data_IF_685685535629
#
_entry.id   IF_685685535629
#
_cell.length_a   1.000
_cell.length_b   1.000
_cell.length_c   1.000
_cell.angle_alpha   90.00
_cell.angle_beta   90.00
_cell.angle_gamma   90.00
#
_symmetry.space_group_name_H-M   'P 1'
#
loop_
_entity.id
_entity.type
_entity.pdbx_description
1 polymer ?
#
# COMPACT_ATOMS: atom_id res chain seq x y z
N UNK A 1 -5.18 -18.75 17.48
CA UNK A 1 -4.67 -18.31 16.68
C UNK A 1 -4.10 -19.16 15.36
N UNK A 2 -4.11 -18.48 14.11
CA UNK A 2 -3.57 -18.87 13.03
C UNK A 2 -1.97 -18.92 13.20
N UNK A 3 -1.18 -20.11 12.80
CA UNK A 3 -0.17 -20.11 13.06
C UNK A 3 0.37 -19.47 12.03
N UNK A 4 1.21 -18.55 11.46
CA UNK A 4 2.13 -18.37 10.33
C UNK A 4 3.05 -19.66 10.13
N UNK A 5 2.56 -20.23 9.32
CA UNK A 5 3.53 -21.58 8.93
C UNK A 5 4.75 -20.86 7.95
N UNK A 6 6.00 -21.24 8.16
CA UNK A 6 7.65 -21.05 7.56
C UNK A 6 7.51 -21.63 6.17
N UNK A 7 7.38 -20.85 5.08
CA UNK A 7 7.38 -21.03 3.68
C UNK A 7 9.03 -21.08 3.31
N UNK A 8 9.53 -21.72 3.41
CA UNK A 8 11.57 -21.59 2.85
C UNK A 8 11.33 -20.83 1.25
N UNK A 9 12.22 -19.52 1.45
CA UNK A 9 12.89 -19.13 0.03
C UNK A 9 13.35 -20.58 -0.62
N UNK A 10 13.06 -20.56 -2.11
CA UNK A 10 13.47 -20.90 -3.27
C UNK A 10 14.91 -20.90 -3.85
N UNK A 11 15.92 -21.39 -4.46
CA UNK A 11 16.99 -21.00 -4.76
C UNK A 11 17.15 -19.34 -5.46
N UNK A 12 15.96 -19.32 -6.88
CA UNK A 12 15.62 -17.89 -7.44
C UNK A 12 15.50 -17.02 -6.54
N UNK A 13 14.57 -17.05 -5.97
CA UNK A 13 13.90 -16.40 -4.97
C UNK A 13 15.00 -15.13 -3.66
N UNK A 14 15.42 -16.52 -3.16
CA UNK A 14 16.72 -16.44 -2.42
C UNK A 14 17.49 -15.59 -2.78
N UNK A 15 18.34 -15.55 -4.29
CA UNK A 15 19.04 -15.36 -4.58
C UNK A 15 18.17 -13.40 -5.41
N UNK A 16 17.81 -13.62 -5.88
CA UNK A 16 16.93 -12.38 -5.95
C UNK A 16 16.95 -11.03 -5.03
N UNK A 17 16.34 -11.95 -3.53
CA UNK A 17 16.16 -10.82 -2.23
C UNK A 17 17.70 -10.78 -1.82
N UNK A 18 18.85 -11.67 -2.44
CA UNK A 18 20.23 -11.50 -1.55
C UNK A 18 20.25 -9.93 -2.81
N UNK A 19 20.14 -10.15 -3.97
CA UNK A 19 20.75 -9.21 -4.76
C UNK A 19 19.94 -7.92 -4.52
N UNK A 20 18.95 -7.70 -3.94
CA UNK A 20 17.96 -6.36 -3.11
C UNK A 20 19.21 -6.29 -1.81
N UNK A 21 18.99 -6.55 -1.10
CA UNK A 21 19.30 -6.00 -0.01
C UNK A 21 20.72 -5.74 0.28
N UNK A 22 21.83 -6.61 -0.63
CA UNK A 22 22.99 -5.57 -1.05
C UNK A 22 23.03 -4.13 -1.07
N UNK A 23 22.24 -3.81 -1.52
CA UNK A 23 22.21 -2.80 -2.79
C UNK A 23 21.86 -1.56 -1.41
N UNK A 24 22.77 -0.52 -1.55
CA UNK A 24 22.34 0.73 -0.94
C UNK A 24 21.09 1.62 -1.49
N UNK A 25 20.46 2.51 -0.96
CA UNK A 25 19.56 3.29 -1.32
C UNK A 25 20.43 4.08 -2.17
N UNK A 26 19.25 4.37 -3.44
CA UNK A 26 19.56 5.99 -4.16
C UNK A 26 19.00 7.03 -3.44
N UNK A 27 19.45 7.87 -3.58
CA UNK A 27 18.88 9.48 -2.95
C UNK A 27 17.22 9.73 -2.92
N UNK A 28 16.52 8.95 -4.04
CA UNK A 28 15.36 9.56 -3.86
C UNK A 28 14.63 8.83 -3.03
N UNK A 29 14.48 7.61 -1.98
CA UNK A 29 13.84 7.29 -0.87
C UNK A 29 14.82 8.21 0.42
N UNK A 30 15.92 8.70 0.06
CA UNK A 30 16.18 9.62 1.76
C UNK A 30 15.50 10.99 1.63
N UNK A 31 15.04 10.83 3.05
CA UNK A 31 14.36 12.24 3.89
C UNK A 31 15.49 12.77 4.50
N UNK A 32 15.63 14.33 5.04
CA UNK A 32 16.74 15.01 5.65
C UNK A 32 16.22 16.06 6.68
N UNK A 33 16.51 16.11 7.65
CA UNK A 33 15.51 16.81 8.73
C UNK A 33 16.78 17.78 9.51
N UNK A 34 16.47 18.87 9.81
CA UNK A 34 17.68 19.25 10.80
C UNK A 34 17.31 18.79 12.60
N UNK A 35 18.34 19.03 13.04
CA UNK A 35 18.39 18.01 14.32
C UNK A 35 19.51 18.47 15.47
N UNK A 36 20.00 18.56 16.55
CA UNK A 36 21.05 19.10 17.28
C UNK A 36 22.33 19.29 16.55
N UNK A 37 22.68 17.71 15.86
CA UNK A 37 24.01 18.12 15.30
C UNK A 37 24.02 18.29 14.32
N UNK A 38 23.01 18.92 13.60
CA UNK A 38 23.02 18.99 12.05
C UNK A 38 21.67 18.44 10.82
N UNK A 39 22.30 18.27 10.09
CA UNK A 39 21.53 17.28 9.01
C UNK A 39 21.59 15.52 9.70
N UNK A 40 20.49 15.15 9.67
CA UNK A 40 19.81 13.58 9.62
C UNK A 40 19.59 13.25 8.70
N UNK A 41 19.85 12.32 8.28
CA UNK A 41 19.50 11.24 6.97
C UNK A 41 18.48 10.54 7.63
N UNK A 42 17.37 9.91 7.11
CA UNK A 42 16.16 9.14 7.53
C UNK A 42 15.32 8.38 6.04
N UNK A 43 14.95 7.56 6.68
CA UNK A 43 13.64 6.57 5.71
C UNK A 43 12.61 6.95 6.41
N UNK A 44 11.58 6.97 5.45
CA UNK A 44 9.71 7.03 5.90
C UNK A 44 9.49 5.99 6.19
N UNK A 45 8.47 5.92 6.88
CA UNK A 45 7.72 4.50 7.28
C UNK A 45 7.21 3.82 6.10
N UNK A 46 6.39 4.74 5.36
CA UNK A 46 6.20 4.39 3.72
C UNK A 46 7.22 3.87 2.90
N UNK A 47 8.39 4.88 2.98
CA UNK A 47 9.36 4.11 2.20
C UNK A 47 9.99 2.28 2.73
N UNK A 48 9.49 2.74 4.44
CA UNK A 48 10.50 1.13 4.59
C UNK A 48 9.25 0.02 3.90
N UNK A 49 8.12 0.05 4.28
CA UNK A 49 7.11 -0.40 3.86
C UNK A 49 6.84 -0.62 2.57
N UNK A 50 7.15 0.18 1.58
CA UNK A 50 7.34 -0.36 -0.17
C UNK A 50 8.43 -1.01 -0.10
N UNK A 51 9.88 -0.69 0.43
CA UNK A 51 11.14 -1.34 -0.15
C UNK A 51 10.91 -2.79 0.51
N UNK A 52 9.83 -3.14 1.51
CA UNK A 52 9.77 -4.63 2.21
C UNK A 52 8.76 -5.44 1.21
N UNK A 53 7.72 -4.47 0.68
CA UNK A 53 6.52 -4.97 -0.27
C UNK A 53 7.22 -5.29 -1.45
N UNK A 54 8.58 -4.51 -1.67
CA UNK A 54 8.78 -4.82 -3.31
C UNK A 54 10.17 -5.82 -3.20
N UNK A 55 10.45 -5.61 -1.95
CA UNK A 55 11.59 -6.97 -2.11
C UNK A 55 11.01 -8.64 -1.44
N UNK A 56 10.12 -8.15 -0.29
CA UNK A 56 9.70 -9.67 0.42
C UNK A 56 8.33 -10.22 -0.42
N UNK A 57 7.77 -9.08 -1.02
CA UNK A 57 6.34 -9.14 -1.54
C UNK A 57 5.26 -8.59 -0.55
N UNK A 58 4.29 -8.67 -0.86
CA UNK A 58 3.09 -8.02 -0.15
C UNK A 58 2.72 -9.17 1.06
N UNK A 59 2.68 -9.91 0.84
CA UNK A 59 2.81 -11.72 1.65
C UNK A 59 3.84 -12.13 2.17
N UNK A 60 5.29 -11.36 2.28
CA UNK A 60 5.97 -12.36 2.21
C UNK A 60 7.17 -11.65 3.84
N UNK A 61 6.28 -10.89 4.22
CA UNK A 61 6.60 -9.76 5.63
C UNK A 61 5.48 -9.84 6.36
N UNK A 62 5.52 -9.58 7.68
CA UNK A 62 4.68 -9.21 9.16
C UNK A 62 5.50 -8.49 10.30
N UNK A 63 4.65 -7.44 10.60
CA UNK A 63 4.81 -6.76 11.93
C UNK A 63 3.92 -7.45 13.09
N UNK A 64 4.71 -7.41 14.29
CA UNK A 64 3.74 -7.79 15.40
C UNK A 64 4.47 -6.91 16.66
N UNK A 65 3.50 -6.38 17.25
CA UNK A 65 4.01 -5.59 18.59
C UNK A 65 3.79 -6.26 19.73
N UNK A 66 5.50 -6.33 20.41
CA UNK A 66 5.59 -7.23 21.53
C UNK A 66 5.41 -6.78 22.54
N UNK A 67 5.82 -5.57 22.58
CA UNK A 67 5.42 -4.79 23.83
C UNK A 67 5.28 -3.27 23.78
N UNK A 68 4.75 -2.87 24.17
CA UNK A 68 4.94 -1.10 24.69
C UNK A 68 4.82 -0.47 25.77
N UNK A 69 5.78 0.07 26.22
CA UNK A 69 6.22 0.54 27.61
C UNK A 69 6.09 2.45 27.31
N UNK A 70 5.38 2.89 28.58
CA UNK A 70 5.40 4.20 28.74
C UNK A 70 6.59 4.61 29.86
N UNK A 71 7.59 5.01 29.06
CA UNK A 71 8.83 5.49 29.77
C UNK A 71 8.55 6.53 31.15
N UNK A 72 7.89 8.17 30.64
CA UNK A 72 7.36 8.82 31.38
C UNK A 72 6.15 9.87 30.74
N UNK A 73 5.41 10.43 31.54
CA UNK A 73 3.86 11.05 31.31
C UNK A 73 4.12 12.30 32.39
N UNK A 74 4.18 13.27 32.05
CA UNK A 74 4.94 14.91 32.69
C UNK A 74 3.53 15.83 32.17
N UNK A 75 3.15 16.26 33.31
CA UNK A 75 2.39 17.65 33.24
C UNK A 75 2.93 18.44 33.89
N UNK A 76 3.06 19.98 33.19
CA UNK A 76 3.55 21.10 33.68
C UNK A 76 2.44 21.86 34.37
N UNK A 77 2.76 23.08 35.28
CA UNK A 77 2.13 23.76 35.71
C UNK A 77 1.00 24.47 34.62
N UNK A 78 0.97 24.89 33.58
CA UNK A 78 0.42 25.03 32.53
C UNK A 78 -0.60 23.56 31.58
N UNK A 79 -0.49 22.82 31.92
CA UNK A 79 -1.55 21.71 32.01
C UNK A 79 -0.71 20.94 30.14
N UNK A 80 0.45 21.28 30.19
CA UNK A 80 0.96 20.40 28.89
C UNK A 80 1.71 19.17 29.51
N UNK A 81 1.67 18.35 28.25
CA UNK A 81 1.77 16.76 28.59
C UNK A 81 3.04 16.68 27.59
N UNK A 82 3.96 16.19 28.37
CA UNK A 82 4.97 15.20 27.77
C UNK A 82 4.96 13.66 28.23
N UNK A 83 5.57 13.18 27.20
CA UNK A 83 5.68 11.90 27.05
C UNK A 83 6.29 11.14 25.97
N UNK A 84 7.28 10.12 26.81
CA UNK A 84 7.74 9.02 26.29
C UNK A 84 7.43 7.79 26.03
N UNK A 85 7.35 6.96 24.91
CA UNK A 85 7.10 5.39 24.99
C UNK A 85 7.56 4.46 23.90
N UNK A 86 8.14 3.79 24.61
CA UNK A 86 9.28 2.87 24.17
C UNK A 86 8.49 1.27 23.50
N UNK A 87 8.49 1.22 22.11
CA UNK A 87 7.42 -0.05 21.78
C UNK A 87 8.45 -1.13 20.85
N UNK A 88 8.25 -2.02 21.09
CA UNK A 88 9.29 -3.45 20.99
C UNK A 88 8.25 -4.18 19.68
N UNK A 89 8.83 -4.13 18.96
CA UNK A 89 8.61 -4.21 17.25
C UNK A 89 9.58 -5.64 16.87
N UNK A 90 8.49 -6.64 16.02
CA UNK A 90 9.10 -8.02 15.19
C UNK A 90 8.63 -7.84 13.98
N UNK A 91 9.83 -7.86 12.95
CA UNK A 91 9.64 -8.15 11.47
C UNK A 91 9.70 -9.57 11.51
N UNK A 92 8.75 -10.30 10.78
CA UNK A 92 9.08 -11.86 10.43
C UNK A 92 8.64 -11.73 8.95
N UNK A 93 10.18 -12.84 8.46
CA UNK A 93 9.81 -12.96 6.72
C UNK A 93 9.36 -14.47 6.24
N UNK A 94 8.58 -14.53 5.51
CA UNK A 94 7.66 -15.91 5.07
C UNK A 94 8.69 -16.96 5.37
N UNK A 95 9.73 -17.10 5.44
CA UNK A 95 10.46 -18.52 5.86
C UNK A 95 10.85 -18.75 7.54
N UNK A 96 10.06 -17.55 8.25
CA UNK A 96 9.86 -17.76 9.64
C UNK A 96 11.78 -17.19 10.20
N UNK A 97 12.26 -16.49 9.10
CA UNK A 97 13.81 -15.45 9.82
C UNK A 97 12.84 -14.31 10.90
N UNK A 98 13.08 -13.97 11.81
CA UNK A 98 12.40 -12.47 12.25
C UNK A 98 13.78 -11.66 12.90
N UNK A 99 13.41 -10.30 12.54
CA UNK A 99 14.34 -9.15 13.78
C UNK A 99 13.53 -8.58 14.39
N UNK A 100 14.12 -8.42 15.70
CA UNK A 100 13.65 -7.27 16.50
C UNK A 100 14.86 -6.35 17.38
N UNK A 101 13.63 -4.60 17.10
CA UNK A 101 14.23 -3.55 17.81
C UNK A 101 13.23 -3.07 18.54
N UNK A 102 14.02 -1.81 18.95
CA UNK A 102 13.18 -0.51 19.99
C UNK A 102 12.89 0.19 19.18
N UNK A 103 11.68 0.95 18.79
CA UNK A 103 11.53 2.24 18.32
C UNK A 103 11.26 2.47 19.92
N UNK A 104 11.55 4.30 19.52
CA UNK A 104 10.74 5.42 20.42
C UNK A 104 10.27 6.19 19.61
N UNK A 105 9.39 6.85 20.84
CA UNK A 105 8.34 8.14 20.08
C UNK A 105 8.07 9.03 21.57
N UNK A 106 7.90 10.06 20.92
CA UNK A 106 7.98 11.26 22.13
C UNK A 106 6.70 13.02 21.80
N UNK A 107 6.37 12.92 22.31
CA UNK A 107 5.00 14.33 22.23
C UNK A 107 6.44 15.20 23.50
N UNK A 108 6.31 16.25 23.43
CA UNK A 108 6.31 17.69 24.05
C UNK A 108 5.44 18.42 24.39
N UNK A 109 5.40 19.09 25.41
CA UNK A 109 4.44 20.10 25.80
C UNK A 109 3.02 20.62 24.67
N UNK A 110 2.50 18.57 24.74
CA UNK A 110 1.55 19.07 23.86
C UNK A 110 0.14 19.36 24.84
N UNK A 111 -1.24 19.74 24.14
CA UNK A 111 -1.69 20.34 25.06
C UNK A 111 -3.42 19.41 25.48
N UNK A 112 -3.07 18.29 24.83
CA UNK A 112 -4.01 17.39 25.86
C UNK A 112 -2.74 16.15 25.98
N UNK A 113 -3.77 15.45 26.93
CA UNK A 113 -3.06 13.54 26.46
C UNK A 113 -3.26 12.73 25.58
N UNK A 114 -4.39 12.84 25.19
CA UNK A 114 -4.54 12.07 23.72
C UNK A 114 -3.38 12.34 22.80
N UNK A 115 -3.75 13.07 22.66
CA UNK A 115 -3.03 13.79 21.54
C UNK A 115 -1.48 13.91 21.77
N UNK A 116 -0.84 13.84 22.65
CA UNK A 116 0.45 13.37 23.14
C UNK A 116 1.13 11.66 22.90
N UNK A 117 0.19 10.66 23.56
CA UNK A 117 0.05 9.61 23.70
C UNK A 117 -0.33 9.07 22.02
N UNK A 118 -0.90 9.68 21.14
CA UNK A 118 -1.02 9.31 19.75
C UNK A 118 -0.10 9.34 19.05
N UNK A 119 0.45 10.22 19.05
CA UNK A 119 1.78 11.09 18.73
C UNK A 119 2.62 10.16 19.36
N UNK A 120 3.06 10.06 20.12
CA UNK A 120 3.97 8.90 20.49
C UNK A 120 4.27 7.79 20.31
N UNK A 121 3.04 6.76 20.32
CA UNK A 121 2.60 5.52 20.43
C UNK A 121 3.03 5.09 18.94
N UNK A 122 2.39 6.04 17.77
CA UNK A 122 2.51 6.41 15.84
C UNK A 122 3.80 6.13 15.75
N UNK A 123 5.07 7.05 16.72
CA UNK A 123 6.09 7.65 16.29
C UNK A 123 6.69 6.12 16.79
N UNK A 124 7.05 5.29 17.78
CA UNK A 124 7.84 4.96 18.02
C UNK A 124 7.58 2.88 17.56
N UNK A 125 6.02 2.85 17.34
CA UNK A 125 5.12 1.79 16.61
C UNK A 125 6.48 1.59 15.37
N UNK A 126 6.46 2.80 14.33
CA UNK A 126 6.81 3.59 13.29
C UNK A 126 8.53 3.17 13.37
N UNK A 127 9.12 3.83 14.35
CA UNK A 127 10.36 3.73 14.45
C UNK A 127 10.85 1.89 14.41
N UNK A 128 10.31 1.31 15.45
CA UNK A 128 10.85 -0.09 15.80
C UNK A 128 10.56 -0.97 14.15
N UNK A 129 9.82 -0.41 13.63
CA UNK A 129 9.69 -1.08 12.12
C UNK A 129 10.79 -0.97 11.36
N UNK A 130 11.17 0.59 11.18
CA UNK A 130 11.73 0.62 10.58
C UNK A 130 13.36 -0.05 10.95
N UNK A 131 13.37 0.37 12.35
CA UNK A 131 14.73 -0.56 13.34
C UNK A 131 15.03 -1.88 13.01
N UNK A 132 13.99 -2.56 12.67
CA UNK A 132 14.03 -3.89 12.29
C UNK A 132 14.01 -4.49 11.35
N UNK A 133 13.58 -3.81 10.44
CA UNK A 133 13.78 -3.86 8.45
C UNK A 133 14.95 -3.63 8.17
N UNK A 134 16.05 -2.56 8.85
CA UNK A 134 17.37 -2.40 8.20
C UNK A 134 17.90 -3.79 8.80
N UNK A 135 18.21 -4.72 9.91
CA UNK A 135 18.42 -5.81 9.51
C UNK A 135 18.66 -6.57 9.03
N UNK A 136 17.78 -6.60 7.79
CA UNK A 136 17.53 -7.65 6.37
C UNK A 136 18.77 -7.36 5.97
N UNK A 137 19.09 -5.86 5.83
CA UNK A 137 20.22 -5.33 4.64
C UNK A 137 19.95 -3.67 4.31
N UNK A 138 21.17 -2.85 3.64
CA UNK A 138 21.02 -2.28 3.14
C UNK A 138 20.03 -1.33 2.04
N UNK A 139 19.29 -2.38 1.75
CA UNK A 139 18.07 -1.87 0.87
C UNK A 139 16.97 -1.43 1.79
N UNK A 140 17.32 -1.70 2.71
CA UNK A 140 15.95 -2.18 3.72
C UNK A 140 16.63 -0.45 5.09
N UNK A 141 17.34 0.05 5.16
CA UNK A 141 17.88 1.36 5.46
C UNK A 141 19.33 1.16 6.25
N UNK A 142 19.81 0.00 6.36
CA UNK A 142 21.18 -0.05 6.65
C UNK A 142 22.06 0.98 6.57
N UNK A 143 22.33 0.88 5.18
CA UNK A 143 22.89 1.92 4.46
C UNK A 143 22.87 3.82 5.23
N UNK A 144 22.11 3.86 5.71
CA UNK A 144 22.33 5.70 6.22
C UNK A 144 23.03 5.58 7.52
N UNK A 145 23.08 4.51 8.00
CA UNK A 145 24.37 4.30 9.15
C UNK A 145 25.63 4.49 8.56
N UNK A 146 26.34 4.54 7.25
CA UNK A 146 27.60 4.91 6.83
C UNK A 146 27.78 6.23 6.46
N UNK A 147 28.65 6.96 7.15
CA UNK A 147 28.92 8.57 6.78
C UNK A 147 29.48 8.49 5.15
N UNK A 148 30.34 7.25 4.73
CA UNK A 148 30.99 7.58 3.27
C UNK A 148 29.69 7.29 2.25
N UNK A 149 28.80 6.20 2.45
CA UNK A 149 27.39 6.52 1.55
C UNK A 149 27.03 7.38 1.48
N UNK A 150 26.46 8.41 3.16
CA UNK A 150 26.19 9.71 3.34
C UNK A 150 26.64 10.50 2.12
N UNK A 151 27.60 10.54 3.15
CA UNK A 151 28.27 11.75 2.25
C UNK A 151 28.42 11.75 0.67
N UNK A 152 28.40 10.33 0.07
CA UNK A 152 28.21 10.63 -1.38
C UNK A 152 26.91 10.85 -2.14
N UNK A 153 25.86 10.50 -1.87
CA UNK A 153 25.09 9.99 -1.97
C UNK A 153 23.83 11.33 -1.92
N UNK A 154 24.47 12.27 -0.55
CA UNK A 154 23.88 13.43 -0.99
C UNK A 154 24.31 14.50 -2.00
N UNK A 155 25.29 13.78 -2.97
CA UNK A 155 25.66 15.05 -4.03
C UNK A 155 24.61 14.26 -5.25
N UNK A 156 24.16 13.70 -5.12
CA UNK A 156 23.50 12.62 -6.29
C UNK A 156 21.89 13.65 -6.70
N UNK A 157 21.27 14.30 -7.45
CA UNK A 157 20.96 15.34 -7.67
C UNK A 157 19.00 14.29 -7.56
N UNK A 158 18.21 14.66 -7.26
CA UNK A 158 17.02 14.92 -7.20
C UNK A 158 16.28 14.94 -8.25
N UNK A 159 15.97 13.46 -8.80
CA UNK A 159 14.97 13.31 -9.77
C UNK A 159 13.79 13.26 -9.33
N UNK A 160 13.06 14.26 -9.93
CA UNK A 160 11.41 14.16 -9.33
C UNK A 160 10.42 13.18 -10.20
N UNK A 161 9.92 12.52 -9.84
CA UNK A 161 8.54 11.52 -9.69
C UNK A 161 7.81 12.35 -10.58
N UNK A 162 7.85 12.33 -12.03
CA UNK A 162 6.54 13.01 -12.24
C UNK A 162 4.98 12.40 -12.27
N UNK A 163 4.02 13.37 -11.50
CA UNK A 163 2.65 12.67 -11.27
C UNK A 163 1.82 12.18 -12.30
N UNK A 164 1.45 11.14 -12.42
CA UNK A 164 0.70 9.86 -13.63
C UNK A 164 -0.57 10.06 -13.28
N UNK A 165 -1.90 10.88 -13.57
CA UNK A 165 -3.17 10.43 -13.25
C UNK A 165 -3.70 8.98 -13.46
N UNK A 166 -2.93 8.56 -14.48
CA UNK A 166 -3.53 7.61 -15.03
C UNK A 166 -3.20 6.17 -14.43
N UNK A 167 -1.89 6.27 -13.74
CA UNK A 167 -1.65 5.03 -12.67
C UNK A 167 -2.33 5.45 -11.28
N UNK A 168 -3.16 5.90 -11.16
CA UNK A 168 -3.87 6.03 -10.02
C UNK A 168 -5.27 4.94 -10.05
N UNK A 169 -4.77 4.08 -9.17
CA UNK A 169 -6.22 3.32 -8.77
C UNK A 169 -7.14 3.64 -8.15
N UNK A 170 -8.20 3.00 -9.72
CA UNK A 170 -9.43 3.82 -9.22
C UNK A 170 -10.64 3.17 -9.19
N UNK A 171 -11.40 2.81 -8.42
CA UNK A 171 -12.13 1.83 -7.99
C UNK A 171 -13.09 1.98 -9.54
N UNK A 172 -14.02 0.79 -10.19
CA UNK A 172 -14.38 0.77 -11.44
C UNK A 172 -15.75 1.59 -11.62
N UNK A 173 -16.39 2.33 -10.69
CA UNK A 173 -17.86 3.44 -10.09
C UNK A 173 -16.68 5.17 -10.62
N UNK A 174 -15.86 5.40 -10.14
CA UNK A 174 -15.38 6.40 -10.69
C UNK A 174 -14.38 6.27 -12.07
N UNK A 175 -14.22 5.04 -12.76
CA UNK A 175 -13.44 5.22 -13.59
C UNK A 175 -14.63 6.35 -15.06
N UNK A 176 -13.57 7.52 -14.81
CA UNK A 176 -14.93 8.13 -16.44
C UNK A 176 -14.77 7.80 -17.77
N UNK A 177 -15.59 7.87 -18.44
CA UNK A 177 -15.58 7.09 -19.82
C UNK A 177 -14.64 7.45 -20.84
N UNK A 178 -14.10 8.90 -20.33
CA UNK A 178 -13.22 9.64 -21.59
C UNK A 178 -11.25 8.54 -21.73
N UNK A 179 -11.30 7.49 -21.02
CA UNK A 179 -10.22 6.90 -21.19
C UNK A 179 -10.24 5.58 -22.53
N UNK A 180 -11.51 6.11 -23.41
CA UNK A 180 -12.03 4.89 -23.90
C UNK A 180 -11.91 5.43 -25.85
N UNK A 181 -10.70 6.54 -25.91
CA UNK A 181 -10.79 6.93 -27.47
C UNK A 181 -9.31 6.85 -27.43
N UNK A 182 -9.43 6.28 -29.14
CA UNK A 182 -7.99 5.94 -29.45
C UNK A 182 -6.66 5.07 -28.84
N UNK A 183 -6.71 3.78 -30.24
CA UNK A 183 -6.12 3.47 -30.61
C UNK A 183 -6.37 2.47 -31.59
N UNK A 184 -6.73 2.49 -32.48
CA UNK A 184 -7.39 1.36 -33.95
C UNK A 184 -7.10 1.43 -35.38
N UNK A 185 -6.16 1.38 -35.98
CA UNK A 185 -6.45 2.06 -37.21
C UNK A 185 -6.72 1.49 -37.82
N UNK A 186 -8.14 1.81 -38.16
CA UNK A 186 -9.51 0.72 -39.04
C UNK A 186 -9.08 2.17 -40.34
N UNK A 187 -8.41 1.75 -41.67
CA UNK A 187 -9.12 2.33 -43.01
C UNK A 187 -10.57 1.81 -42.86
N UNK A 188 -11.55 2.87 -43.40
CA UNK A 188 -12.83 2.33 -43.92
C UNK A 188 -12.92 3.65 -44.72
N UNK A 189 -13.06 2.87 -46.44
CA UNK A 189 -13.22 3.22 -47.54
C UNK A 189 -14.66 3.03 -47.98
N UNK A 190 -15.32 3.59 -48.75
CA UNK A 190 -17.12 3.24 -48.95
C UNK A 190 -17.09 4.48 -49.58
N UNK A 191 -17.97 4.57 -51.04
CA UNK A 191 -17.75 3.50 -52.04
C UNK A 191 -18.03 3.86 -53.45
N UNK A 192 -17.44 3.20 -54.55
CA UNK A 192 -17.35 2.94 -56.12
C UNK A 192 -18.47 3.85 -57.01
N UNK A 193 -17.92 4.64 -57.66
CA UNK A 193 -18.32 5.04 -58.71
C UNK A 193 -17.75 4.67 -60.17
N UNK A 194 -18.42 3.69 -61.15
CA UNK A 194 -17.78 3.14 -62.17
C UNK A 194 -16.74 4.11 -63.51
N UNK A 195 -16.02 3.43 -64.26
CA UNK A 195 -16.12 3.83 -65.79
C UNK A 195 -15.16 2.34 -66.42
N UNK A 196 -15.49 1.71 -67.57
CA UNK A 196 -14.87 0.38 -68.25
C UNK A 196 -13.28 0.44 -68.21
N UNK A 197 -12.53 -0.71 -68.40
CA UNK A 197 -12.55 -1.56 -69.66
C UNK A 197 -11.81 -2.86 -69.27
N UNK A 198 -12.19 -3.87 -69.87
CA UNK A 198 -11.14 -4.89 -70.86
C UNK A 198 -10.66 -5.87 -70.09
N UNK A 199 -11.02 -7.41 -69.74
CA UNK A 199 -10.56 -8.58 -70.76
C UNK A 199 -9.56 -9.92 -69.85
N UNK A 200 -10.39 -10.82 -70.68
CA UNK A 200 -9.22 -11.84 -70.73
C UNK A 200 -9.06 -13.19 -69.46
N UNK A 201 -10.28 -13.90 -69.13
CA UNK A 201 -9.73 -15.86 -69.04
C UNK A 201 -9.13 -16.06 -67.40
N UNK A 202 -9.51 -17.13 -66.71
CA UNK A 202 -9.43 -18.70 -67.14
C UNK A 202 -10.72 -19.38 -66.09
N UNK A 203 -11.08 -20.67 -66.92
CA UNK A 203 -11.81 -21.65 -65.75
C UNK A 203 -11.02 -21.72 -64.49
N UNK A 204 -11.43 -22.47 -63.35
CA UNK A 204 -12.61 -23.73 -63.53
C UNK A 204 -12.95 -24.33 -62.37
N UNK A 205 -14.83 -24.84 -62.20
CA UNK A 205 -15.29 -25.40 -61.40
C UNK A 205 -14.59 -26.04 -60.08
N UNK A 206 -15.22 -26.72 -59.37
CA UNK A 206 -16.73 -26.82 -59.11
C UNK A 206 -17.14 -26.58 -57.23
N UNK A 207 -17.95 -26.37 -56.97
CA UNK A 207 -19.67 -27.34 -56.89
C UNK A 207 -19.42 -28.41 -55.67
N UNK A 208 -20.14 -28.03 -54.49
CA UNK A 208 -21.60 -27.84 -54.31
C UNK A 208 -21.94 -29.32 -52.92
N UNK A 209 -22.90 -29.64 -52.37
CA UNK A 209 -23.87 -29.05 -51.99
C UNK A 209 -24.59 -29.47 -51.00
N UNK A 210 -25.48 -28.04 -50.16
CA UNK A 210 -26.86 -28.21 -49.16
C UNK A 210 -27.37 -29.25 -48.30
N UNK A 211 -27.32 -28.95 -46.70
CA UNK A 211 -28.75 -28.35 -46.63
C UNK A 211 -29.90 -29.06 -46.75
N UNK A 212 -30.98 -29.36 -46.27
CA UNK A 212 -31.42 -28.08 -45.24
C UNK A 212 -32.15 -28.51 -43.96
N UNK A 213 -32.90 -27.59 -43.16
CA UNK A 213 -34.45 -27.85 -42.63
C UNK A 213 -34.65 -28.25 -41.59
N UNK A 214 -35.63 -28.13 -40.90
CA UNK A 214 -36.99 -26.38 -40.30
C UNK A 214 -37.11 -26.41 -38.98
N UNK A 215 -38.04 -25.77 -38.50
CA UNK A 215 -38.66 -24.86 -37.20
C UNK A 215 -39.94 -25.82 -36.78
N UNK A 216 -39.88 -25.57 -35.59
CA UNK A 216 -41.39 -24.76 -35.30
C UNK A 216 -41.76 -24.69 -33.89
N UNK A 217 -42.36 -23.96 -33.02
CA UNK A 217 -42.47 -23.69 -32.26
C UNK A 217 -44.85 -23.60 -32.12
N UNK A 218 -45.02 -23.60 -30.75
CA UNK A 218 -45.70 -22.44 -30.00
C UNK A 218 -46.10 -22.52 -28.40
N UNK A 219 -46.16 -21.39 -28.20
CA UNK A 219 -47.32 -21.23 -26.47
C UNK A 219 -47.24 -22.05 -25.26
N UNK A 220 -47.43 -21.38 -23.98
CA UNK A 220 -48.47 -20.05 -23.55
C UNK A 220 -49.15 -20.19 -22.39
N UNK A 221 -48.87 -19.03 -21.46
CA UNK A 221 -49.45 -18.75 -19.91
C UNK A 221 -49.06 -19.14 -19.30
N UNK A 222 -48.79 -18.81 -17.75
CA UNK A 222 -48.80 -17.33 -17.23
C UNK A 222 -48.11 -17.20 -16.02
N UNK A 223 -48.13 -16.63 -14.92
CA UNK A 223 -48.89 -15.59 -14.43
C UNK A 223 -48.87 -14.61 -13.36
N UNK A 224 -49.74 -13.85 -12.61
CA UNK A 224 -48.94 -12.80 -11.71
C UNK A 224 -48.10 -12.56 -10.74
N UNK A 225 -47.50 -11.58 -10.23
CA UNK A 225 -47.39 -10.74 -9.12
C UNK A 225 -46.35 -9.57 -9.16
N UNK A 226 -46.34 -8.92 -7.92
CA UNK A 226 -46.04 -7.34 -7.67
C UNK A 226 -45.94 -7.13 -6.59
N UNK A 227 -45.53 -5.91 -6.18
CA UNK A 227 -44.17 -5.37 -5.87
C UNK A 227 -43.96 -5.21 -4.37
N UNK A 228 -43.15 -4.44 -4.08
CA UNK A 228 -42.99 -2.99 -3.51
C UNK A 228 -41.56 -2.68 -4.00
N UNK A 229 -41.55 -0.86 -4.23
CA UNK A 229 -40.50 0.04 -4.53
C UNK A 229 -39.68 0.53 -3.28
N UNK A 230 -38.29 0.98 -4.07
CA UNK A 230 -37.26 1.36 -2.85
C UNK A 230 -37.18 3.05 -3.25
N UNK A 231 -37.41 3.44 -1.98
CA UNK A 231 -36.79 4.54 -1.46
C UNK A 231 -36.21 5.64 -2.61
N UNK A 232 -36.12 6.91 -2.73
CA UNK A 232 -35.14 8.08 -3.45
C UNK A 232 -34.82 8.81 -2.15
N UNK A 233 -33.42 8.83 -2.16
CA UNK A 233 -32.04 9.67 -1.32
C UNK A 233 -32.20 11.14 -1.97
N UNK A 234 -32.57 12.26 -0.99
CA UNK A 234 -32.04 13.74 -1.68
C UNK A 234 -30.93 14.31 -2.03
N UNK A 235 -30.38 14.97 -2.49
CA UNK A 235 -28.59 15.20 -2.74
C UNK A 235 -27.97 15.97 -1.13
N UNK A 236 -27.16 15.88 -1.42
CA UNK A 236 -26.37 16.83 0.06
C UNK A 236 -25.77 18.02 -0.43
N UNK A 237 -26.40 19.27 0.12
CA UNK A 237 -25.38 20.45 -0.29
C UNK A 237 -24.14 20.61 -0.89
N UNK A 238 -23.96 21.35 -1.79
CA UNK A 238 -22.69 21.65 -2.27
C UNK A 238 -22.26 23.09 -1.80
N UNK A 239 -21.31 23.22 -0.54
CA UNK A 239 -20.76 24.24 -0.31
C UNK A 239 -19.57 23.85 0.67
N UNK A 240 -18.22 23.60 0.60
CA UNK A 240 -17.24 23.46 1.88
C UNK A 240 -15.71 23.51 1.12
N UNK A 241 -14.91 24.87 0.80
CA UNK A 241 -13.68 24.19 0.63
C UNK A 241 -12.80 24.54 1.33
N UNK A 242 -12.58 23.16 2.08
CA UNK A 242 -11.78 22.35 2.71
C UNK A 242 -10.56 22.12 2.09
N UNK A 243 -9.67 23.53 2.65
CA UNK A 243 -7.76 23.09 1.92
C UNK A 243 -7.16 21.90 3.23
N UNK A 244 -6.89 20.98 2.55
CA UNK A 244 -5.90 19.83 3.33
C UNK A 244 -4.50 20.40 2.77
N UNK A 245 -3.85 19.48 4.42
CA UNK A 245 -2.47 19.82 4.26
C UNK A 245 -1.88 18.71 4.08
N UNK A 246 -1.01 18.19 3.41
CA UNK A 246 -0.55 16.82 2.74
C UNK A 246 -0.07 15.58 3.46
N UNK A 247 0.28 15.79 4.74
CA UNK A 247 0.89 15.01 5.35
C UNK A 247 0.17 14.31 6.53
N UNK A 248 -0.72 13.73 6.02
CA UNK A 248 -2.38 13.29 6.97
C UNK A 248 -2.43 12.28 5.98
N UNK A 249 -2.42 11.26 5.34
CA UNK A 249 -2.63 9.81 4.60
C UNK A 249 -1.69 8.72 5.33
N UNK A 250 -2.35 7.46 5.79
CA UNK A 250 -2.90 7.08 5.28
C UNK A 250 -3.48 6.62 7.61
N UNK A 251 -3.96 7.23 8.40
CA UNK A 251 -3.58 6.56 9.70
C UNK A 251 -4.60 5.72 10.34
N UNK A 252 -5.81 5.40 9.79
CA UNK A 252 -7.32 4.62 9.88
C UNK A 252 -6.27 2.97 9.42
N UNK A 253 -5.89 2.92 8.46
CA UNK A 253 -5.11 1.45 8.44
C UNK A 253 -3.85 0.81 9.60
N UNK A 254 -3.51 1.74 10.10
CA UNK A 254 -2.21 1.54 10.77
C UNK A 254 -3.18 1.25 12.14
N UNK A 255 -3.84 2.42 12.42
CA UNK A 255 -4.85 2.11 14.17
C UNK A 255 -5.27 1.20 13.94
N UNK A 256 -6.13 0.27 13.03
CA UNK A 256 -6.64 -1.04 12.63
C UNK A 256 -5.89 -2.02 13.09
N UNK A 257 -4.44 -1.90 13.08
CA UNK A 257 -3.76 -3.08 13.16
C UNK A 257 -3.39 -3.31 14.89
N UNK A 258 -3.08 -1.84 15.18
CA UNK A 258 -3.10 -1.77 16.81
C UNK A 258 -4.30 -1.92 17.87
N UNK A 259 -5.31 -1.96 17.23
CA UNK A 259 -6.20 -2.37 18.54
C UNK A 259 -6.78 -3.68 18.12
N UNK A 260 -6.10 -4.33 17.07
CA UNK A 260 -6.94 -6.32 17.39
C UNK A 260 -6.39 -6.81 17.87
N UNK A 261 -5.49 -6.38 19.68
CA UNK A 261 -5.21 -7.08 20.57
C UNK A 261 -5.66 -6.64 21.81
N UNK A 262 -6.51 -6.02 21.83
CA UNK A 262 -7.37 -5.92 23.54
C UNK A 262 -9.10 -6.15 23.35
N UNK A 263 -8.87 -7.53 23.57
CA UNK A 263 -9.91 -8.31 24.04
C UNK A 263 -9.23 -9.63 24.94
N UNK A 264 -8.74 -9.63 25.88
CA UNK A 264 -8.18 -10.85 26.78
C UNK A 264 -8.05 -10.68 28.31
N UNK A 265 -9.08 -10.73 28.94
CA UNK A 265 -8.93 -10.46 30.50
C UNK A 265 -8.33 -12.01 31.27
N UNK A 266 -7.57 -12.40 30.96
CA UNK A 266 -6.71 -13.73 31.77
C UNK A 266 -6.31 -12.86 32.63
N UNK A 267 -6.65 -13.03 34.41
CA UNK A 267 -6.45 -12.62 35.46
C UNK A 267 -6.44 -13.64 36.61
N UNK A 268 -5.53 -14.52 36.51
CA UNK A 268 -5.43 -16.01 37.13
C UNK A 268 -4.49 -15.48 38.33
N UNK A 269 -4.61 -15.05 39.65
CA UNK A 269 -4.28 -14.71 40.72
C UNK A 269 -3.31 -15.69 41.36
N UNK A 270 -2.46 -16.62 40.74
CA UNK A 270 -1.73 -17.90 41.73
C UNK A 270 -1.27 -16.80 43.15
N UNK A 271 -1.68 -16.84 44.45
CA UNK A 271 -1.12 -16.25 45.50
C UNK A 271 0.13 -17.37 45.56
N UNK A 272 1.32 -16.80 46.12
CA UNK A 272 2.26 -17.75 47.22
C UNK A 272 1.90 -17.10 48.49
N UNK A 273 1.54 -18.22 49.45
CA UNK A 273 1.87 -18.25 51.03
C UNK A 273 2.73 -19.15 51.59
N UNK A 274 3.31 -19.22 52.44
CA UNK A 274 3.78 -20.65 53.41
C UNK A 274 4.58 -21.82 52.46
#
# INVERSE_FOLDING_TARGET
MSSFRPIAYDLQERNKIKNKLVKNLGHEWLSQRVGGGGRLTYIEGKTAINLANEIFGFNGWSTEVRSTTVDFVDVNEQGRVSVGISTVIRVTVKDGTFHEDIGYGSAENSRSKATAFEKAKKESATDGMKRALRMFGNALGNCIYDKGYIANVSRTAKQEIKFHVQDLYRHKQFRTSASSIHNSPQQKQLPVTTTATNATATSSVGKTETIPEKNTTPATATTTTSPPAAAVIPPLPQDASFTYDVDEVDDEVFASLVEQEFDKPDLEYLGFDA
#
